data_IF_400444790686
#
_entry.id   IF_400444790686
#
_cell.length_a   1.000
_cell.length_b   1.000
_cell.length_c   1.000
_cell.angle_alpha   90.00
_cell.angle_beta   90.00
_cell.angle_gamma   90.00
#
_symmetry.space_group_name_H-M   'P 1'
#
loop_
_entity.id
_entity.type
_entity.pdbx_description
1 polymer ?
#
# COMPACT_ATOMS: atom_id res chain seq x y z
N UNK A 1 -11.56 3.38 -4.06
CA UNK A 1 -10.72 4.50 -4.73
C UNK A 1 -10.87 4.45 -6.47
N UNK A 2 -10.75 3.64 -6.88
CA UNK A 2 -10.81 3.15 -8.30
C UNK A 2 -12.42 3.64 -9.10
N UNK A 3 -13.07 3.17 -8.42
CA UNK A 3 -14.98 3.17 -8.84
C UNK A 3 -15.13 4.88 -8.52
N UNK A 4 -14.70 5.46 -7.23
CA UNK A 4 -15.08 6.89 -7.17
C UNK A 4 -14.79 7.67 -7.98
N UNK A 5 -13.35 7.58 -8.62
CA UNK A 5 -12.61 7.73 -9.76
C UNK A 5 -13.23 7.73 -10.91
N UNK A 6 -13.81 6.56 -11.45
CA UNK A 6 -14.50 6.20 -12.79
C UNK A 6 -16.09 7.16 -12.11
N UNK A 7 -16.54 6.83 -11.16
CA UNK A 7 -17.67 7.79 -10.96
C UNK A 7 -17.76 9.69 -10.71
N UNK A 8 -16.62 9.97 -10.72
CA UNK A 8 -15.95 11.37 -10.75
C UNK A 8 -15.84 11.42 -12.11
N UNK A 9 -14.92 10.83 -12.94
CA UNK A 9 -14.80 11.14 -14.13
C UNK A 9 -16.09 11.00 -15.30
N UNK A 10 -17.16 9.77 -14.88
CA UNK A 10 -18.56 10.15 -15.40
C UNK A 10 -19.21 11.43 -15.20
N UNK A 11 -19.22 12.06 -14.41
CA UNK A 11 -19.94 13.26 -13.26
C UNK A 11 -19.34 14.47 -14.39
N UNK A 12 -18.43 14.29 -15.04
CA UNK A 12 -17.83 15.28 -16.07
C UNK A 12 -18.65 15.78 -17.02
N UNK A 13 -19.42 14.75 -17.71
CA UNK A 13 -20.36 15.10 -18.60
C UNK A 13 -21.66 15.43 -17.87
N UNK A 14 -21.97 15.64 -16.40
CA UNK A 14 -23.25 15.92 -16.41
C UNK A 14 -23.40 17.74 -15.99
N UNK A 15 -24.15 18.43 -15.96
CA UNK A 15 -24.92 19.87 -15.47
C UNK A 15 -23.68 19.96 -14.56
N UNK A 16 -23.03 20.94 -14.80
CA UNK A 16 -21.97 21.90 -12.73
C UNK A 16 -22.99 23.10 -13.01
N UNK A 17 -23.65 22.85 -11.63
CA UNK A 17 -23.99 24.39 -10.68
C UNK A 17 -22.86 24.61 -10.24
N UNK A 18 -22.97 26.03 -10.32
CA UNK A 18 -22.02 26.77 -9.24
C UNK A 18 -22.67 27.87 -8.68
N UNK A 19 -22.23 28.01 -7.12
CA UNK A 19 -22.80 29.16 -6.76
C UNK A 19 -21.71 29.56 -5.66
N UNK A 20 -21.72 31.27 -5.64
CA UNK A 20 -21.18 31.55 -4.25
C UNK A 20 -21.45 32.83 -4.10
N UNK A 21 -20.93 33.29 -3.27
CA UNK A 21 -21.77 34.48 -2.48
C UNK A 21 -20.42 35.27 -1.43
N UNK A 22 -20.08 36.77 -1.74
CA UNK A 22 -18.88 37.38 -1.44
C UNK A 22 -19.29 38.65 -0.23
N UNK A 23 -18.92 39.04 0.74
CA UNK A 23 -18.69 40.37 1.42
C UNK A 23 -17.53 40.90 1.23
N UNK A 24 -17.27 42.26 0.76
CA UNK A 24 -15.88 43.40 0.90
C UNK A 24 -16.34 44.33 1.73
N UNK A 25 -15.49 44.49 2.33
CA UNK A 25 -15.41 45.91 2.74
C UNK A 25 -14.60 46.55 2.42
N UNK A 26 -14.66 47.54 1.56
CA UNK A 26 -13.45 48.37 1.03
C UNK A 26 -12.98 49.70 1.53
N UNK A 27 -11.91 50.00 1.23
CA UNK A 27 -11.08 50.81 1.94
C UNK A 27 -12.01 52.27 2.45
N UNK A 28 -12.21 53.57 3.43
CA UNK A 28 -12.70 54.87 3.04
C UNK A 28 -12.42 55.17 2.96
N UNK A 29 -12.57 55.70 1.15
CA UNK A 29 -11.98 56.69 0.52
C UNK A 29 -12.46 57.91 0.98
N UNK A 30 -11.84 58.73 1.20
CA UNK A 30 -12.61 60.80 1.26
C UNK A 30 -13.55 61.20 0.40
N UNK A 31 -14.84 61.44 0.20
CA UNK A 31 -15.63 62.18 -0.58
C UNK A 31 -15.13 63.37 -1.31
N UNK A 32 -15.13 63.12 -2.50
CA UNK A 32 -14.88 64.42 -3.17
C UNK A 32 -16.49 65.27 -4.01
N UNK A 33 -16.44 65.89 -2.50
CA UNK A 33 -17.35 67.15 -2.61
C UNK A 33 -17.16 68.49 -2.68
N UNK A 34 -17.76 69.14 -3.77
CA UNK A 34 -17.82 70.47 -4.47
C UNK A 34 -18.82 71.72 -3.81
N UNK A 35 -18.33 72.26 -2.71
CA UNK A 35 -19.55 73.36 -2.28
C UNK A 35 -19.73 74.02 -3.02
N UNK A 36 -20.84 74.58 -3.82
CA UNK A 36 -21.14 75.98 -4.81
C UNK A 36 -21.92 76.46 -4.11
N UNK A 37 -21.11 77.89 -3.84
CA UNK A 37 -22.29 79.14 -3.54
C UNK A 37 -23.76 79.08 -4.43
N UNK A 38 -25.01 79.30 -3.27
CA UNK A 38 -26.33 79.16 -4.04
C UNK A 38 -26.63 77.91 -4.73
N UNK A 39 -25.59 76.85 -4.73
CA UNK A 39 -26.42 75.63 -5.10
C UNK A 39 -26.30 74.40 -4.13
N UNK A 40 -25.65 74.24 -3.41
CA UNK A 40 -25.56 73.52 -1.91
C UNK A 40 -24.28 72.46 -2.65
N UNK A 41 -23.66 71.89 -1.42
CA UNK A 41 -22.99 70.71 -1.87
C UNK A 41 -23.39 69.46 -2.54
N UNK A 42 -22.55 69.21 -3.50
CA UNK A 42 -22.24 67.99 -4.57
C UNK A 42 -21.47 66.89 -4.45
N UNK A 43 -21.72 65.78 -4.32
CA UNK A 43 -20.25 64.78 -3.72
C UNK A 43 -20.80 64.29 -5.83
N UNK A 44 -19.01 64.50 -5.75
CA UNK A 44 -18.94 63.87 -7.31
C UNK A 44 -18.46 61.80 -7.05
N UNK A 45 -17.85 61.46 -6.35
CA UNK A 45 -17.42 60.27 -5.94
C UNK A 45 -17.85 59.87 -4.46
N UNK A 46 -18.77 59.31 -4.42
CA UNK A 46 -19.47 58.26 -3.19
C UNK A 46 -19.01 57.19 -3.07
N UNK A 47 -18.74 57.64 -0.91
CA UNK A 47 -18.03 56.06 -0.41
C UNK A 47 -18.67 54.92 -0.43
N UNK A 48 -18.37 54.04 -1.25
CA UNK A 48 -19.36 52.59 -1.27
C UNK A 48 -18.32 51.54 -0.67
N UNK A 49 -18.47 51.39 0.76
CA UNK A 49 -17.28 50.36 1.88
C UNK A 49 -18.15 49.49 1.87
N UNK A 50 -19.31 49.28 1.65
CA UNK A 50 -19.65 47.78 1.40
C UNK A 50 -20.04 47.11 0.46
N UNK A 51 -19.63 45.91 -0.06
CA UNK A 51 -19.81 45.48 -1.56
C UNK A 51 -20.83 43.99 -1.51
N UNK A 52 -21.31 43.82 -1.59
CA UNK A 52 -22.18 42.27 -1.76
C UNK A 52 -22.03 41.58 -3.42
N UNK A 53 -21.67 40.47 -2.86
CA UNK A 53 -21.81 39.72 -4.61
C UNK A 53 -21.86 38.73 -4.51
N UNK A 54 -23.33 37.89 -5.25
CA UNK A 54 -23.92 36.91 -5.49
C UNK A 54 -23.64 36.33 -6.66
N UNK A 55 -23.81 35.17 -7.27
CA UNK A 55 -23.37 34.52 -8.51
C UNK A 55 -24.19 33.30 -8.41
N UNK A 56 -24.92 32.66 -9.27
CA UNK A 56 -25.03 31.04 -9.53
C UNK A 56 -25.04 31.10 -11.00
N UNK A 57 -24.61 29.76 -11.09
CA UNK A 57 -24.19 29.70 -12.83
C UNK A 57 -24.42 28.13 -13.11
N UNK A 58 -25.00 27.89 -14.17
CA UNK A 58 -24.89 26.30 -14.72
C UNK A 58 -24.19 26.46 -16.03
N UNK A 59 -22.86 24.98 -15.77
CA UNK A 59 -22.26 24.83 -17.27
C UNK A 59 -22.79 23.91 -17.77
N UNK A 60 -22.80 23.34 -19.05
CA UNK A 60 -23.54 21.89 -19.68
C UNK A 60 -22.38 22.00 -20.88
N UNK A 61 -21.31 20.92 -20.60
CA UNK A 61 -20.70 20.73 -21.77
C UNK A 61 -21.30 19.69 -23.20
N UNK A 62 -21.32 20.72 -24.39
CA UNK A 62 -21.77 20.27 -25.25
C UNK A 62 -20.95 19.23 -25.94
N UNK A 63 -19.89 19.90 -26.15
CA UNK A 63 -18.64 19.58 -27.12
C UNK A 63 -17.66 19.39 -26.32
N UNK A 64 -16.48 18.48 -26.45
CA UNK A 64 -15.11 18.57 -25.65
C UNK A 64 -14.01 17.77 -26.44
N UNK A 65 -14.22 17.35 -27.56
CA UNK A 65 -13.14 17.15 -28.30
C UNK A 65 -12.71 15.96 -27.84
N UNK A 66 -13.67 15.06 -26.98
CA UNK A 66 -13.46 13.87 -27.09
C UNK A 66 -12.15 13.77 -25.24
N UNK A 67 -12.45 15.07 -24.70
CA UNK A 67 -11.61 15.07 -23.91
C UNK A 67 -12.39 14.31 -22.13
N UNK A 68 -13.60 14.59 -22.33
CA UNK A 68 -14.38 13.93 -21.08
C UNK A 68 -14.87 12.56 -21.18
N UNK A 69 -14.65 12.23 -22.49
CA UNK A 69 -14.58 10.66 -23.24
C UNK A 69 -13.89 9.90 -22.60
N UNK A 70 -12.15 10.25 -23.27
CA UNK A 70 -11.03 9.52 -22.96
C UNK A 70 -10.90 9.44 -21.40
N UNK A 71 -10.94 10.78 -20.67
CA UNK A 71 -11.10 10.48 -19.20
C UNK A 71 -11.91 9.07 -18.52
N UNK A 72 -12.94 9.32 -19.13
CA UNK A 72 -13.78 8.00 -18.38
C UNK A 72 -13.66 6.99 -19.11
N UNK A 73 -12.60 6.87 -20.32
CA UNK A 73 -12.17 5.34 -20.88
C UNK A 73 -10.79 5.28 -19.87
N UNK A 74 -10.11 6.45 -19.50
CA UNK A 74 -9.13 6.06 -18.63
C UNK A 74 -9.51 5.34 -17.31
N UNK A 75 -10.10 6.49 -16.77
CA UNK A 75 -10.29 6.21 -15.46
C UNK A 75 -10.95 4.80 -15.17
N UNK A 76 -12.12 4.05 -16.32
CA UNK A 76 -12.81 2.32 -16.08
C UNK A 76 -11.78 1.61 -16.87
N UNK A 77 -10.53 1.85 -17.60
CA UNK A 77 -9.38 1.60 -17.43
C UNK A 77 -8.57 0.92 -15.95
N UNK A 78 -8.61 2.37 -15.01
CA UNK A 78 -8.09 2.01 -14.14
C UNK A 78 -8.80 0.96 -12.97
N UNK A 79 -10.20 1.38 -13.31
CA UNK A 79 -10.92 0.77 -11.85
C UNK A 79 -10.89 -0.94 -12.82
N UNK A 80 -10.83 -1.17 -14.15
CA UNK A 80 -10.25 -2.70 -14.33
C UNK A 80 -9.27 -3.19 -13.89
N UNK A 81 -8.07 -2.56 -13.74
CA UNK A 81 -6.94 -2.62 -13.33
C UNK A 81 -7.09 -2.80 -11.80
N UNK A 82 -7.33 -1.80 -11.27
CA UNK A 82 -7.11 -2.37 -9.86
C UNK A 82 -8.18 -3.38 -9.28
N UNK A 83 -9.08 -4.20 -10.31
CA UNK A 83 -9.88 -5.28 -10.11
C UNK A 83 -8.64 -6.33 -10.21
N UNK A 84 -8.00 -6.45 -11.58
CA UNK A 84 -6.92 -7.42 -11.74
C UNK A 84 -5.75 -7.40 -10.40
N UNK A 85 -5.60 -5.99 -10.04
CA UNK A 85 -4.81 -6.09 -8.78
C UNK A 85 -5.07 -6.76 -7.39
N UNK A 86 -6.47 -6.89 -7.29
CA UNK A 86 -7.37 -7.48 -6.50
C UNK A 86 -6.60 -9.08 -6.53
N UNK A 87 -7.28 -9.36 -7.38
CA UNK A 87 -7.34 -10.78 -8.14
C UNK A 87 -5.75 -11.67 -7.78
N UNK A 88 -4.72 -10.53 -8.68
CA UNK A 88 -3.20 -10.79 -8.37
C UNK A 88 -3.13 -11.05 -6.97
N UNK A 89 -3.20 -10.32 -5.86
CA UNK A 89 -2.92 -10.03 -4.52
C UNK A 89 -3.40 -11.54 -4.30
N UNK A 90 -4.75 -11.84 -4.60
CA UNK A 90 -5.42 -12.96 -3.72
C UNK A 90 -4.69 -14.26 -4.21
N UNK A 91 -4.44 -14.22 -5.53
CA UNK A 91 -2.85 -15.52 -5.64
C UNK A 91 -1.78 -15.42 -5.05
N UNK A 92 -1.38 -14.14 -5.16
CA UNK A 92 -0.19 -14.24 -4.23
C UNK A 92 0.08 -14.62 -3.09
N UNK A 93 -1.06 -13.98 -2.16
CA UNK A 93 -1.78 -14.95 -0.88
C UNK A 93 -1.44 -16.13 -0.88
N UNK A 94 -2.35 -16.71 -1.90
CA UNK A 94 -2.33 -18.51 -1.80
C UNK A 94 -1.10 -18.90 -2.12
N UNK A 95 -0.24 -18.51 -3.12
CA UNK A 95 1.18 -18.61 -3.28
C UNK A 95 2.13 -19.00 -2.11
N UNK A 96 2.33 -17.91 -1.34
CA UNK A 96 2.79 -17.81 0.07
C UNK A 96 2.62 -18.59 1.09
N UNK A 97 1.60 -18.77 0.84
CA UNK A 97 0.46 -19.70 1.88
C UNK A 97 1.37 -21.22 1.86
N UNK A 98 0.90 -21.47 0.50
CA UNK A 98 1.48 -22.66 0.10
C UNK A 98 2.99 -23.16 0.26
N UNK A 99 3.72 -22.16 0.06
CA UNK A 99 5.56 -22.03 0.06
C UNK A 99 5.48 -22.19 1.49
N UNK A 100 4.94 -21.09 2.25
CA UNK A 100 5.07 -21.43 3.85
C UNK A 100 4.69 -23.04 4.46
N UNK A 101 3.43 -23.15 4.21
CA UNK A 101 3.23 -24.68 4.35
C UNK A 101 4.30 -25.42 3.95
N UNK A 102 4.77 -25.68 2.89
CA UNK A 102 5.55 -26.90 2.44
C UNK A 102 7.28 -26.76 2.98
N UNK A 103 7.44 -25.06 2.85
CA UNK A 103 8.51 -24.94 3.49
C UNK A 103 8.61 -25.85 5.22
N UNK A 104 7.69 -25.25 6.18
CA UNK A 104 7.34 -26.22 7.44
C UNK A 104 7.08 -27.88 7.27
N UNK A 105 6.90 -28.43 5.90
CA UNK A 105 6.42 -29.29 6.07
C UNK A 105 7.57 -30.26 5.84
N UNK A 106 8.65 -29.75 4.96
CA UNK A 106 9.90 -30.02 4.80
C UNK A 106 11.06 -30.07 5.93
N UNK A 107 10.36 -28.88 6.16
CA UNK A 107 12.11 -28.16 7.57
C UNK A 107 11.20 -29.59 8.78
N UNK A 108 10.49 -29.71 8.94
CA UNK A 108 10.08 -30.73 10.03
C UNK A 108 10.32 -32.17 9.81
N UNK A 109 9.88 -32.25 8.43
CA UNK A 109 10.72 -34.11 8.25
C UNK A 109 12.10 -34.13 7.71
N UNK A 110 12.82 -33.32 7.89
CA UNK A 110 14.52 -32.96 7.36
C UNK A 110 14.67 -32.93 8.70
N UNK A 111 13.94 -32.19 10.15
CA UNK A 111 14.10 -32.32 11.84
C UNK A 111 14.44 -33.99 12.13
N UNK A 112 12.80 -34.62 11.58
CA UNK A 112 12.76 -35.82 11.67
C UNK A 112 14.01 -37.17 11.59
N UNK A 113 13.95 -36.55 10.16
CA UNK A 113 15.40 -37.71 9.58
C UNK A 113 16.48 -37.51 10.07
N UNK A 114 17.08 -36.31 10.51
CA UNK A 114 18.31 -35.80 11.30
C UNK A 114 18.38 -36.44 12.35
N UNK A 115 17.11 -36.67 13.37
CA UNK A 115 17.03 -36.95 14.49
C UNK A 115 17.10 -38.64 14.22
N UNK A 116 16.53 -39.25 13.21
CA UNK A 116 16.76 -40.55 13.12
C UNK A 116 18.50 -41.40 12.77
N UNK A 117 18.58 -40.15 12.06
CA UNK A 117 20.13 -40.60 11.75
C UNK A 117 21.12 -40.16 12.68
N UNK A 118 20.70 -39.29 13.69
CA UNK A 118 22.24 -38.90 15.21
C UNK A 118 21.82 -40.27 16.11
N UNK A 119 20.14 -41.21 16.12
CA UNK A 119 20.14 -42.37 16.77
C UNK A 119 20.85 -43.45 16.65
N UNK A 120 20.50 -43.31 15.19
CA UNK A 120 21.25 -44.36 14.26
C UNK A 120 23.30 -44.59 14.58
N UNK A 121 23.64 -43.42 14.49
CA UNK A 121 25.07 -42.90 15.06
C UNK A 121 25.26 -43.31 16.06
N UNK A 122 24.45 -43.17 17.27
CA UNK A 122 24.60 -43.24 18.73
C UNK A 122 24.62 -44.85 19.25
N UNK A 123 23.53 -45.51 18.34
CA UNK A 123 23.33 -46.98 18.15
C UNK A 123 24.79 -47.67 17.89
N UNK A 124 25.48 -47.23 16.34
CA UNK A 124 26.56 -47.50 15.99
C UNK A 124 27.89 -47.42 16.90
N UNK A 125 28.19 -46.57 17.50
CA UNK A 125 28.73 -45.64 18.20
C UNK A 125 29.38 -46.74 19.73
N UNK A 126 27.79 -47.13 20.19
CA UNK A 126 27.57 -48.19 21.58
C UNK A 126 28.30 -49.34 21.11
N UNK A 127 27.47 -49.85 19.73
CA UNK A 127 28.17 -51.30 19.18
C UNK A 127 29.89 -51.37 18.88
N UNK A 128 30.45 -49.91 18.43
CA UNK A 128 31.59 -49.95 17.95
C UNK A 128 32.49 -50.06 19.62
N UNK A 129 32.26 -49.31 20.71
CA UNK A 129 32.47 -49.25 21.56
C UNK A 129 32.43 -50.51 22.29
N UNK A 130 31.52 -51.23 22.74
CA UNK A 130 31.67 -52.61 23.21
C UNK A 130 32.32 -53.09 22.45
N UNK A 131 32.88 -53.83 21.51
CA UNK A 131 33.69 -54.56 20.55
C UNK A 131 35.36 -53.85 20.96
N UNK A 132 35.22 -52.93 20.75
CA UNK A 132 36.68 -52.02 21.64
C UNK A 132 36.92 -52.95 22.89
N UNK A 133 36.16 -53.01 23.78
CA UNK A 133 35.94 -53.10 24.95
C UNK A 133 36.46 -54.40 25.03
N UNK A 134 35.61 -55.39 24.28
CA UNK A 134 36.36 -57.01 24.16
C UNK A 134 37.23 -56.99 23.57
N UNK A 135 37.85 -56.61 23.53
CA UNK A 135 39.10 -56.05 22.51
C UNK A 135 38.75 -56.75 20.89
N UNK A 136 37.55 -56.62 19.94
CA UNK A 136 37.60 -57.35 18.98
C UNK A 136 37.52 -55.76 17.95
N UNK A 137 37.90 -54.65 18.04
CA UNK A 137 37.95 -53.54 17.53
C UNK A 137 38.68 -52.83 17.45
N UNK A 138 39.02 -51.84 16.79
CA UNK A 138 40.31 -51.11 16.60
C UNK A 138 39.98 -49.43 17.27
N UNK A 139 40.41 -48.85 17.98
CA UNK A 139 39.96 -47.16 18.34
C UNK A 139 39.85 -46.65 17.93
N UNK A 140 40.44 -46.72 16.09
CA UNK A 140 40.20 -46.05 15.03
C UNK A 140 38.76 -45.93 14.82
N UNK A 141 38.56 -47.31 14.76
CA UNK A 141 36.53 -47.05 14.30
C UNK A 141 35.71 -46.40 14.65
N UNK A 142 35.87 -46.30 16.66
CA UNK A 142 35.03 -46.08 17.07
C UNK A 142 35.68 -44.84 17.21
N UNK A 143 36.52 -43.77 16.61
CA UNK A 143 36.42 -42.42 16.68
C UNK A 143 35.47 -42.09 15.00
N UNK A 144 35.53 -42.77 14.00
CA UNK A 144 35.16 -42.70 13.05
C UNK A 144 34.09 -42.52 12.95
N UNK A 145 33.35 -43.00 13.88
CA UNK A 145 31.62 -43.68 13.75
C UNK A 145 31.50 -41.63 15.08
N UNK A 146 32.65 -41.87 15.73
CA UNK A 146 32.15 -40.18 16.71
C UNK A 146 32.43 -39.47 15.76
N UNK A 147 33.13 -39.21 14.69
CA UNK A 147 33.00 -37.87 13.76
C UNK A 147 31.71 -37.84 12.97
N UNK A 148 31.68 -38.87 12.32
CA UNK A 148 30.27 -39.01 11.47
C UNK A 148 29.40 -38.43 12.41
N UNK A 149 28.98 -38.99 13.90
CA UNK A 149 28.04 -38.51 14.85
C UNK A 149 28.24 -37.35 15.26
N UNK A 150 29.12 -36.53 15.12
CA UNK A 150 29.48 -34.63 15.50
C UNK A 150 28.86 -34.21 14.14
N UNK A 151 29.33 -34.67 12.85
CA UNK A 151 29.03 -34.34 11.74
C UNK A 151 27.46 -34.45 11.79
N UNK A 152 26.56 -35.41 12.22
CA UNK A 152 25.08 -35.23 12.09
C UNK A 152 24.55 -34.91 13.28
N UNK A 153 25.04 -34.36 14.19
CA UNK A 153 24.53 -33.56 15.38
C UNK A 153 24.73 -32.01 14.57
N UNK A 154 23.73 -31.02 14.41
CA UNK A 154 23.75 -30.01 13.99
C UNK A 154 24.41 -29.01 15.14
N UNK A 155 25.28 -27.90 15.47
CA UNK A 155 25.34 -27.20 15.81
C UNK A 155 23.77 -26.52 16.08
N UNK A 156 23.15 -26.94 17.81
CA UNK A 156 22.52 -26.00 18.43
C UNK A 156 22.64 -24.35 17.89
N UNK A 157 21.77 -23.64 17.54
CA UNK A 157 21.91 -22.08 17.41
C UNK A 157 21.30 -22.12 18.84
N UNK A 158 22.27 -21.38 19.45
CA UNK A 158 21.87 -20.33 20.52
C UNK A 158 20.34 -19.43 20.65
N UNK A 159 19.91 -19.70 21.28
CA UNK A 159 18.66 -19.13 21.67
C UNK A 159 18.47 -17.37 22.20
#
# INVERSE_FOLDING_TARGET
>A
AAEAGLAGAQAERMPRVDLAAGYARNSDVPELSLTLPGLGTRTLFPNIPDTWRAHAGVTVPLWTSGRIESGITAADRLFQAAGLDLTSAAHELTLETREAYWSFVTARESARVLAEAVASYQAHRKTSQDRLDLGIAARNEVLAVQVELDRAQPARPSA
#
